data_IF_495983113534
#
_entry.id   IF_495983113534
#
_cell.length_a   1.000
_cell.length_b   1.000
_cell.length_c   1.000
_cell.angle_alpha   90.00
_cell.angle_beta   90.00
_cell.angle_gamma   90.00
#
_symmetry.space_group_name_H-M   'P 1'
#
loop_
_entity.id
_entity.type
_entity.pdbx_description
1 polymer ?
#
# COMPACT_ATOMS: atom_id res chain seq x y z
N UNK A 1 -7.51 34.76 3.42
CA UNK A 1 -6.68 34.05 4.87
C UNK A 1 -6.45 33.38 4.06
N UNK A 2 -5.26 32.24 4.60
CA UNK A 2 -5.08 31.47 3.73
C UNK A 2 -5.36 30.26 5.02
N UNK A 3 -5.66 28.95 4.65
CA UNK A 3 -5.94 27.90 5.75
C UNK A 3 -4.89 26.72 4.98
N UNK A 4 -3.98 25.82 6.26
CA UNK A 4 -3.56 25.04 5.66
C UNK A 4 -3.61 23.14 6.63
N UNK A 5 -3.75 22.39 5.92
CA UNK A 5 -4.39 20.98 6.85
C UNK A 5 -3.19 20.30 6.32
N UNK A 6 -2.89 19.45 7.65
CA UNK A 6 -1.95 18.24 7.38
C UNK A 6 -2.60 17.10 7.74
N UNK A 7 -2.91 16.14 6.88
CA UNK A 7 -3.46 14.87 7.17
C UNK A 7 -2.17 13.50 7.28
N UNK A 8 -2.17 13.06 8.43
CA UNK A 8 -1.46 11.79 8.36
C UNK A 8 -2.31 10.68 8.44
N UNK A 9 -1.95 9.60 8.00
CA UNK A 9 -2.66 8.11 7.84
C UNK A 9 -1.82 7.19 8.96
N UNK A 10 -2.71 6.86 9.48
CA UNK A 10 -2.22 6.18 10.74
C UNK A 10 -1.88 4.72 10.09
N UNK A 11 -0.14 4.80 10.42
CA UNK A 11 0.19 3.07 10.07
C UNK A 11 -0.07 2.96 8.54
N UNK A 12 -0.07 3.85 7.62
CA UNK A 12 -1.17 3.46 6.14
C UNK A 12 -0.47 2.25 5.61
N UNK A 13 0.59 1.87 5.44
CA UNK A 13 1.85 0.75 4.33
C UNK A 13 1.06 -0.72 5.03
N UNK A 14 0.74 -0.72 6.08
CA UNK A 14 0.26 -1.84 7.29
C UNK A 14 -1.57 -2.09 6.98
N UNK A 15 -2.30 -0.74 6.98
CA UNK A 15 -3.68 -0.78 6.87
C UNK A 15 -3.87 -1.05 5.64
N UNK A 16 -3.17 -0.29 4.66
CA UNK A 16 -3.32 -1.30 2.66
C UNK A 16 -3.35 -2.70 2.95
N UNK A 17 -2.00 -3.21 3.52
CA UNK A 17 -2.31 -4.71 3.70
C UNK A 17 -3.81 -5.51 4.47
N UNK A 18 -3.74 -5.08 5.85
CA UNK A 18 -4.88 -5.20 6.17
C UNK A 18 -6.02 -5.15 5.18
N UNK A 19 -6.16 -4.40 4.51
CA UNK A 19 -7.64 -4.26 3.55
C UNK A 19 -7.31 -5.05 2.25
N UNK A 20 -6.32 -5.20 1.73
CA UNK A 20 -5.61 -5.79 0.51
C UNK A 20 -6.21 -7.56 1.12
N UNK A 21 -5.33 -8.18 2.46
CA UNK A 21 -5.61 -9.73 2.71
C UNK A 21 -6.87 -9.48 3.57
N UNK A 22 -7.97 -8.79 3.93
CA UNK A 22 -9.17 -8.89 4.67
C UNK A 22 -8.81 -9.35 6.17
N UNK A 23 -7.71 -9.00 6.40
CA UNK A 23 -6.98 -8.55 7.77
C UNK A 23 -7.84 -7.64 9.09
N UNK A 24 -8.84 -7.75 10.25
CA UNK A 24 -8.90 -6.62 10.61
C UNK A 24 -8.09 -5.76 11.27
N UNK A 25 -7.51 -4.72 10.82
CA UNK A 25 -6.17 -3.85 11.01
C UNK A 25 -6.88 -3.41 12.94
N UNK A 26 -7.73 -3.18 13.14
CA UNK A 26 -8.10 -2.74 14.54
C UNK A 26 -7.91 -3.60 15.55
N UNK A 27 -7.87 -4.87 15.37
CA UNK A 27 -7.41 -5.62 16.38
C UNK A 27 -6.61 -7.00 16.02
N UNK A 28 -6.13 -7.59 15.16
CA UNK A 28 -4.91 -8.03 14.56
C UNK A 28 -3.90 -7.29 14.56
N UNK A 29 -2.87 -8.10 15.49
CA UNK A 29 -1.26 -7.15 15.50
C UNK A 29 -0.98 -6.90 14.30
N UNK A 30 -0.16 -6.42 13.54
CA UNK A 30 0.31 -6.55 11.84
C UNK A 30 1.80 -5.81 12.11
N UNK A 31 2.53 -5.96 11.62
CA UNK A 31 3.71 -5.11 11.36
C UNK A 31 4.56 -5.79 9.43
N UNK A 32 4.23 -4.67 9.09
CA UNK A 32 5.15 -4.70 7.47
C UNK A 32 6.48 -4.36 7.51
N UNK A 33 7.10 -5.36 6.80
CA UNK A 33 8.76 -5.45 6.66
C UNK A 33 9.34 -4.81 5.45
N UNK A 34 10.26 -4.53 5.40
CA UNK A 34 10.87 -4.55 4.38
C UNK A 34 12.77 -4.84 4.65
N UNK A 35 12.99 -6.31 4.09
CA UNK A 35 13.55 -6.57 4.24
C UNK A 35 13.85 -7.40 5.98
N UNK A 36 14.80 -7.35 6.80
CA UNK A 36 14.74 -7.64 7.88
C UNK A 36 14.39 -6.19 8.71
N UNK A 37 13.61 -5.35 8.38
CA UNK A 37 13.44 -4.49 9.36
C UNK A 37 11.64 -3.96 9.13
N UNK A 38 11.09 -3.78 10.65
CA UNK A 38 10.02 -3.21 10.52
C UNK A 38 9.44 -2.03 9.86
N UNK A 39 8.97 -1.85 8.89
CA UNK A 39 8.51 -0.22 8.12
C UNK A 39 7.63 0.23 8.81
N UNK A 40 6.72 -0.48 9.10
CA UNK A 40 5.04 0.21 9.66
C UNK A 40 4.72 -1.02 10.55
N UNK A 41 3.90 -0.82 11.40
CA UNK A 41 3.66 -0.87 12.66
C UNK A 41 2.61 -0.72 13.45
N UNK A 42 1.14 -1.75 12.99
CA UNK A 42 -0.10 -0.97 13.19
C UNK A 42 -0.38 -0.80 15.01
N UNK A 43 -1.22 -0.29 15.32
CA UNK A 43 -1.80 0.21 16.84
C UNK A 43 -1.43 -1.13 17.56
N UNK A 44 -2.38 -2.19 17.13
CA UNK A 44 -2.49 -3.45 18.03
C UNK A 44 -1.13 -4.16 17.86
N UNK A 45 -0.30 -4.09 17.11
CA UNK A 45 1.23 -4.64 17.04
C UNK A 45 2.28 -3.71 18.25
N UNK A 46 1.78 -2.39 18.56
CA UNK A 46 2.80 -1.52 19.15
C UNK A 46 2.35 -1.52 20.49
N UNK A 47 0.86 -2.11 20.74
CA UNK A 47 0.38 -2.73 22.26
C UNK A 47 1.31 -3.87 22.45
N UNK A 48 1.88 -4.94 21.74
CA UNK A 48 2.87 -5.87 21.80
C UNK A 48 4.24 -5.25 21.96
N UNK A 49 4.21 -3.84 22.11
CA UNK A 49 6.26 -3.58 22.04
C UNK A 49 6.31 -3.95 20.46
N UNK A 50 6.27 -3.92 20.01
CA UNK A 50 6.83 -4.04 18.41
C UNK A 50 6.76 -2.25 18.28
N UNK A 51 8.02 -2.58 17.36
CA UNK A 51 8.58 -0.56 16.86
C UNK A 51 8.77 -0.62 15.51
N UNK A 52 9.22 0.07 15.03
CA UNK A 52 9.58 0.37 13.41
C UNK A 52 11.12 0.42 13.75
N UNK A 53 11.68 -0.59 12.87
CA UNK A 53 13.05 -0.87 13.19
C UNK A 53 13.45 -2.44 13.61
N UNK A 54 12.54 -2.97 13.93
CA UNK A 54 12.58 -4.31 14.42
C UNK A 54 12.97 -5.55 13.42
N UNK A 55 13.58 -6.36 13.98
CA UNK A 55 13.34 -7.48 13.02
C UNK A 55 12.48 -8.41 12.73
N UNK A 56 12.40 -9.22 11.65
CA UNK A 56 11.33 -10.40 11.97
C UNK A 56 11.15 -11.21 12.92
N UNK A 57 12.74 -11.37 13.64
CA UNK A 57 12.89 -12.46 14.75
C UNK A 57 12.51 -11.69 16.37
N UNK A 58 12.76 -10.03 16.31
CA UNK A 58 12.11 -9.33 17.50
C UNK A 58 10.57 -9.38 17.43
N UNK A 59 10.31 -9.51 16.23
CA UNK A 59 8.37 -9.12 16.12
C UNK A 59 7.74 -10.24 16.57
N UNK A 60 8.31 -11.45 16.28
CA UNK A 60 7.84 -13.32 16.71
C UNK A 60 8.05 -12.82 18.08
N UNK A 61 9.32 -12.80 18.17
CA UNK A 61 9.65 -13.10 19.62
C UNK A 61 8.86 -11.84 20.86
N UNK A 62 8.68 -10.53 20.56
CA UNK A 62 7.81 -9.78 21.34
C UNK A 62 6.35 -10.57 21.35
N UNK A 63 6.00 -10.66 20.39
CA UNK A 63 4.55 -10.94 20.02
C UNK A 63 4.05 -12.27 20.72
N UNK A 64 5.44 -13.33 20.84
CA UNK A 64 4.97 -14.84 20.66
C UNK A 64 4.24 -15.34 19.75
N UNK A 65 4.89 -14.67 18.57
CA UNK A 65 4.31 -15.20 17.62
C UNK A 65 2.64 -14.61 16.93
N UNK A 66 2.13 -14.17 18.16
CA UNK A 66 0.90 -13.06 17.73
C UNK A 66 0.36 -12.24 16.72
N UNK A 67 1.78 -11.68 16.13
CA UNK A 67 2.07 -10.32 15.20
C UNK A 67 2.39 -11.12 14.25
N UNK A 68 1.08 -11.06 12.99
CA UNK A 68 1.32 -11.26 11.74
C UNK A 68 2.39 -10.40 11.15
N UNK A 69 3.76 -10.87 10.36
CA UNK A 69 5.00 -10.22 9.92
C UNK A 69 3.89 -10.45 8.33
N UNK A 70 3.95 -8.73 7.71
CA UNK A 70 3.75 -9.21 6.30
C UNK A 70 4.78 -8.65 5.56
N UNK A 71 5.81 -8.53 4.50
CA UNK A 71 6.36 -7.78 3.58
C UNK A 71 6.07 -7.55 2.65
N UNK A 72 6.83 -6.23 2.20
CA UNK A 72 6.74 -5.33 0.92
C UNK A 72 6.70 -6.82 -0.09
N UNK A 73 6.41 -5.82 -0.95
CA UNK A 73 5.90 -6.86 -2.74
C UNK A 73 7.36 -6.97 -2.97
N UNK A 74 8.02 -7.62 -3.20
CA UNK A 74 9.38 -7.31 -4.25
C UNK A 74 9.14 -8.10 -6.10
N UNK A 75 10.02 -6.89 -6.56
CA UNK A 75 9.66 -7.24 -7.91
C UNK A 75 11.21 -8.03 -8.26
N UNK A 76 11.01 -8.86 -9.07
CA UNK A 76 12.42 -9.67 -9.08
C UNK A 76 13.26 -8.85 -9.94
N UNK A 77 14.59 -8.76 -10.37
CA UNK A 77 15.43 -7.79 -11.33
C UNK A 77 15.09 -8.07 -12.45
N UNK A 78 14.45 -9.00 -12.98
CA UNK A 78 14.41 -9.32 -14.69
C UNK A 78 13.43 -9.13 -14.62
N UNK A 79 12.08 -8.21 -14.08
CA UNK A 79 11.03 -7.97 -14.04
C UNK A 79 10.42 -6.77 -13.91
N UNK A 80 11.62 -5.67 -13.94
CA UNK A 80 11.21 -3.96 -13.50
C UNK A 80 10.44 -3.62 -14.42
N UNK A 81 9.50 -3.14 -14.33
CA UNK A 81 8.39 -2.90 -14.84
C UNK A 81 8.99 -1.17 -15.29
N UNK A 82 9.13 -0.48 -16.17
CA UNK A 82 8.91 0.93 -16.53
C UNK A 82 7.84 1.29 -15.70
N UNK A 83 8.34 1.69 -14.55
CA UNK A 83 6.97 2.18 -13.89
C UNK A 83 5.66 2.54 -14.46
N UNK A 84 4.86 2.32 -14.15
CA UNK A 84 3.40 1.83 -14.63
C UNK A 84 3.23 3.57 -14.66
N UNK A 85 3.30 3.86 -13.23
CA UNK A 85 2.72 5.35 -12.81
C UNK A 85 3.22 6.45 -14.23
N UNK A 86 5.05 6.72 -14.55
CA UNK A 86 5.69 7.09 -15.69
C UNK A 86 5.15 6.80 -17.08
N UNK A 87 4.94 5.18 -17.31
CA UNK A 87 3.99 5.24 -18.39
C UNK A 87 2.79 5.59 -18.60
N UNK A 88 2.01 6.16 -17.76
CA UNK A 88 0.63 6.51 -17.13
C UNK A 88 1.05 7.70 -17.53
N UNK A 89 1.93 8.46 -17.63
CA UNK A 89 2.24 9.78 -17.37
C UNK A 89 2.65 10.25 -18.40
N UNK A 90 3.47 8.89 -19.40
CA UNK A 90 4.15 9.34 -20.34
C UNK A 90 2.85 9.11 -21.87
N UNK A 91 1.59 8.14 -21.54
CA UNK A 91 0.95 7.52 -22.01
C UNK A 91 -0.08 8.70 -22.35
N UNK A 92 -0.07 9.37 -20.85
CA UNK A 92 -1.26 10.74 -20.92
C UNK A 92 -0.38 12.15 -22.07
N UNK A 93 0.91 11.55 -22.20
CA UNK A 93 1.66 13.24 -22.90
C UNK A 93 1.58 13.27 -24.62
N UNK A 94 0.77 11.75 -25.53
CA UNK A 94 0.77 11.83 -26.51
C UNK A 94 -0.27 12.08 -27.37
N UNK A 95 -1.43 12.77 -26.51
CA UNK A 95 -2.59 13.28 -27.63
C UNK A 95 -2.75 14.80 -27.07
N UNK A 96 -2.66 15.61 -28.46
CA UNK A 96 -2.65 16.81 -27.92
C UNK A 96 -3.72 17.72 -27.56
N UNK A 97 -4.05 18.35 -26.78
CA UNK A 97 -4.74 19.25 -25.99
C UNK A 97 -6.25 19.52 -26.48
N UNK A 98 -6.33 18.38 -25.16
CA UNK A 98 -7.82 18.74 -24.73
C UNK A 98 -8.36 19.27 -23.29
N UNK A 99 -8.78 20.26 -22.85
CA UNK A 99 -9.27 21.08 -22.35
C UNK A 99 -9.17 20.25 -20.60
N UNK A 100 -8.57 20.72 -19.63
CA UNK A 100 -8.24 20.22 -18.34
C UNK A 100 -9.12 19.42 -17.62
N UNK A 101 -10.12 19.51 -17.85
CA UNK A 101 -11.61 18.74 -17.18
C UNK A 101 -11.59 17.04 -17.88
N UNK A 102 -10.89 16.74 -18.91
CA UNK A 102 -11.43 15.81 -19.76
C UNK A 102 -10.19 14.70 -19.26
N UNK A 103 -9.14 14.88 -19.22
CA UNK A 103 -7.60 14.71 -19.05
C UNK A 103 -7.64 14.19 -17.35
N UNK A 104 -7.86 15.26 -16.12
CA UNK A 104 -8.71 14.87 -15.03
C UNK A 104 -9.65 13.00 -14.56
N UNK A 105 -10.30 13.52 -15.41
CA UNK A 105 -11.54 12.38 -16.01
C UNK A 105 -11.02 11.20 -16.05
N UNK A 106 -10.06 10.76 -17.16
CA UNK A 106 -9.24 9.91 -17.59
C UNK A 106 -8.08 8.96 -16.61
N UNK A 107 -7.69 9.97 -16.12
CA UNK A 107 -7.25 9.75 -14.88
C UNK A 107 -7.30 9.21 -13.73
N UNK A 108 -8.31 9.76 -13.49
CA UNK A 108 -9.20 9.12 -11.79
C UNK A 108 -9.83 8.01 -12.39
N UNK A 109 -10.46 7.65 -13.60
CA UNK A 109 -11.01 6.49 -14.20
C UNK A 109 -9.53 5.70 -13.69
N UNK A 110 -8.45 5.31 -14.43
CA UNK A 110 -7.39 4.53 -14.57
C UNK A 110 -7.00 4.08 -12.91
N UNK A 111 -6.93 5.23 -12.02
CA UNK A 111 -6.69 5.34 -10.57
C UNK A 111 -7.62 3.88 -9.93
N UNK A 112 -8.71 4.53 -10.16
CA UNK A 112 -9.97 3.85 -9.81
C UNK A 112 -9.82 2.53 -9.75
N UNK A 113 -9.76 2.12 -11.34
CA UNK A 113 -9.56 0.81 -11.52
C UNK A 113 -8.28 -0.05 -11.52
N UNK A 114 -7.20 0.19 -11.17
CA UNK A 114 -5.84 -0.37 -10.42
C UNK A 114 -6.11 -0.36 -9.28
N UNK A 115 -7.12 0.34 -8.55
CA UNK A 115 -7.25 0.25 -6.84
C UNK A 115 -8.08 -0.30 -6.81
N UNK A 116 -9.40 -0.95 -7.55
CA UNK A 116 -10.35 -2.18 -7.33
C UNK A 116 -9.60 -3.49 -7.70
N UNK A 117 -8.68 -3.76 -8.65
CA UNK A 117 -7.87 -4.55 -9.11
C UNK A 117 -6.99 -5.18 -8.12
N UNK A 118 -6.62 -4.02 -7.11
CA UNK A 118 -5.16 -4.68 -6.36
C UNK A 118 -6.18 -4.87 -5.03
N UNK A 119 -6.62 -3.87 -4.38
CA UNK A 119 -7.65 -4.30 -3.02
C UNK A 119 -9.30 -4.67 -2.92
N UNK A 120 -9.78 -4.97 -4.26
CA UNK A 120 -11.43 -5.11 -3.70
C UNK A 120 -11.24 -6.85 -4.87
N UNK A 121 -10.02 -7.76 -4.37
CA UNK A 121 -9.81 -8.88 -4.70
C UNK A 121 -10.71 -9.70 -4.02
N UNK A 122 -11.09 -10.99 -4.85
CA UNK A 122 -12.41 -11.94 -4.58
C UNK A 122 -11.62 -12.32 -2.82
N UNK A 123 -12.75 -12.94 -2.33
CA UNK A 123 -12.41 -13.77 -0.87
C UNK A 123 -11.93 -15.15 -1.23
N UNK A 124 -11.90 -15.43 -1.71
CA UNK A 124 -11.49 -16.53 -2.56
C UNK A 124 -10.01 -16.52 -2.60
N UNK A 125 -9.25 -16.01 -3.83
CA UNK A 125 -8.00 -15.10 -4.18
C UNK A 125 -7.40 -14.55 -2.73
N UNK A 126 -8.25 -13.55 -1.85
CA UNK A 126 -7.61 -12.98 -0.63
C UNK A 126 -7.24 -14.09 0.35
N UNK A 127 -7.98 -15.11 0.49
CA UNK A 127 -7.14 -16.20 1.11
C UNK A 127 -6.18 -17.05 0.81
N UNK A 128 -6.15 -16.88 -0.15
CA UNK A 128 -5.07 -17.70 -0.73
C UNK A 128 -3.80 -16.79 -0.89
N UNK A 129 -4.04 -15.34 -1.13
CA UNK A 129 -2.87 -14.61 -0.77
C UNK A 129 -2.42 -14.16 0.74
N UNK A 130 -3.09 -14.70 1.44
CA UNK A 130 -3.32 -13.88 2.82
C UNK A 130 -2.26 -15.36 3.37
N UNK A 131 -2.75 -16.63 2.75
CA UNK A 131 -1.63 -17.97 3.21
C UNK A 131 -0.47 -17.99 2.76
N UNK A 132 -0.34 -17.65 1.49
CA UNK A 132 0.97 -17.15 0.74
C UNK A 132 1.97 -16.15 1.48
N UNK A 133 1.15 -15.02 2.23
CA UNK A 133 2.33 -13.82 2.18
C UNK A 133 2.34 -13.59 4.07
N UNK A 134 1.54 -14.32 4.36
CA UNK A 134 1.48 -14.50 6.22
C UNK A 134 2.54 -14.98 6.45
N UNK A 135 3.54 -14.32 7.64
CA UNK A 135 4.97 -14.21 8.08
C UNK A 135 5.69 -14.87 7.20
N UNK A 136 5.89 -14.20 5.65
CA UNK A 136 7.11 -14.41 4.75
C UNK A 136 8.26 -13.63 4.76
N UNK A 137 9.10 -14.13 5.31
CA UNK A 137 10.59 -12.97 4.80
C UNK A 137 10.65 -12.87 4.04
N UNK A 138 11.23 -11.87 3.30
CA UNK A 138 11.70 -11.81 1.97
C UNK A 138 13.26 -10.74 1.78
N UNK A 139 14.23 -11.48 1.22
CA UNK A 139 15.74 -10.84 1.05
C UNK A 139 15.78 -10.37 0.15
N UNK A 140 16.74 -9.14 0.05
CA UNK A 140 17.38 -8.85 -1.13
C UNK A 140 17.78 -8.49 -1.86
N UNK A 141 17.86 -10.45 -2.23
CA UNK A 141 19.13 -10.63 -3.13
C UNK A 141 17.17 -11.30 -3.81
N UNK A 142 16.12 -11.58 -3.64
CA UNK A 142 15.22 -11.23 -4.56
C UNK A 142 14.30 -10.74 -5.19
N UNK A 143 14.78 -9.09 -5.30
CA UNK A 143 14.70 -8.41 -6.23
C UNK A 143 14.55 -7.10 -5.50
N UNK A 144 13.69 -5.86 -6.01
CA UNK A 144 13.45 -4.70 -5.38
C UNK A 144 12.31 -4.10 -4.63
N UNK A 145 12.43 -4.16 -3.62
CA UNK A 145 10.73 -3.18 -2.99
C UNK A 145 9.92 -2.47 -3.42
N UNK A 146 8.76 -3.22 -3.71
CA UNK A 146 7.90 -2.18 -4.61
C UNK A 146 7.03 -1.11 -3.55
N UNK A 147 6.58 -0.41 -3.65
CA UNK A 147 5.58 0.98 -3.23
C UNK A 147 4.84 1.14 -3.94
N UNK A 148 4.30 0.35 -4.64
CA UNK A 148 3.31 0.88 -6.44
C UNK A 148 2.12 0.47 -5.83
N UNK A 149 1.77 -0.81 -5.43
CA UNK A 149 0.13 -0.45 -4.35
C UNK A 149 -0.05 0.11 -3.91
N UNK A 150 1.07 1.04 -2.53
CA UNK A 150 0.72 2.09 -1.60
C UNK A 150 0.71 3.40 -2.30
N UNK A 151 1.38 3.72 -3.39
CA UNK A 151 1.02 4.79 -4.31
C UNK A 151 -0.72 4.82 -4.89
N UNK A 152 -0.47 3.81 -5.66
CA UNK A 152 -2.36 3.48 -5.99
C UNK A 152 -2.97 3.93 -4.69
N UNK A 153 -3.30 3.35 -3.76
CA UNK A 153 -3.74 3.94 -2.54
C UNK A 153 -3.91 5.66 -2.08
N UNK A 154 -2.61 5.88 -1.62
CA UNK A 154 -2.70 7.12 -2.01
C UNK A 154 -3.27 8.14 -2.67
N UNK A 155 -2.94 7.74 -3.73
CA UNK A 155 -3.68 9.05 -5.08
C UNK A 155 -5.13 8.46 -4.88
N UNK A 156 -5.88 7.43 -4.75
CA UNK A 156 -7.26 7.13 -4.58
C UNK A 156 -7.85 8.27 -3.11
N UNK A 157 -6.98 7.82 -2.51
CA UNK A 157 -7.01 8.70 -1.22
C UNK A 157 -7.19 10.25 -1.02
N UNK A 158 -6.08 10.88 -1.86
CA UNK A 158 -6.18 12.25 -2.62
C UNK A 158 -7.50 12.41 -3.24
N UNK A 159 -7.13 12.16 -4.27
CA UNK A 159 -8.53 11.89 -5.37
C UNK A 159 -9.69 12.15 -4.89
N UNK A 160 -10.49 11.21 -3.71
CA UNK A 160 -11.65 11.24 -2.72
C UNK A 160 -11.75 12.76 -2.28
N UNK A 161 -10.41 13.14 -1.77
CA UNK A 161 -10.62 14.34 -0.76
C UNK A 161 -10.64 15.89 -2.03
N UNK A 162 -9.95 15.25 -2.89
CA UNK A 162 -10.17 16.62 -3.95
C UNK A 162 -12.01 16.66 -4.46
N UNK A 163 -12.27 15.66 -5.08
CA UNK A 163 -13.32 15.80 -5.48
C UNK A 163 -14.49 16.17 -5.07
N UNK A 164 -14.32 15.77 -3.53
CA UNK A 164 -15.60 16.58 -2.26
C UNK A 164 -15.18 17.97 -2.12
N UNK A 165 -14.13 18.20 -2.33
CA UNK A 165 -13.81 19.90 -2.53
C UNK A 165 -14.06 20.78 -3.83
N UNK A 166 -14.79 20.20 -4.41
CA UNK A 166 -15.18 21.09 -5.80
C UNK A 166 -16.89 21.47 -5.62
N UNK A 167 -17.54 21.14 -4.79
CA UNK A 167 -18.90 21.82 -4.26
C UNK A 167 -18.99 22.86 -3.55
N UNK A 168 -18.05 23.90 -3.36
CA UNK A 168 -17.35 25.24 -2.97
C UNK A 168 -17.38 26.30 -3.51
#
# INVERSE_FOLDING_TARGET
QRVVLLCDLDCFYAQCECIRLGIDCSTVPVALLQWNSALAVNYPARALQIRRGDSYEDIRTKSNGKCIALHLPVIPISEQPDNIVDRILEEGKEEDKAEENDENIAEFSLIQSAYEKEYHIPPELQRQLFKKEINKMRRPNEGKASLERYRIASSRIFNVIMENNRFV
#
